data_IF_017314701349
#
_entry.id   IF_017314701349
#
_cell.length_a   1.000
_cell.length_b   1.000
_cell.length_c   1.000
_cell.angle_alpha   90.00
_cell.angle_beta   90.00
_cell.angle_gamma   90.00
#
_symmetry.space_group_name_H-M   'P 1'
#
loop_
_entity.id
_entity.type
_entity.pdbx_description
1 polymer ?
#
# COMPACT_ATOMS: atom_id res chain seq x y z
N UNK A 1 -35.74 5.44 14.76
CA UNK A 1 -34.99 5.52 13.56
C UNK A 1 -34.04 4.84 13.50
N UNK A 2 -33.18 3.62 13.56
CA UNK A 2 -31.93 3.46 13.10
C UNK A 2 -30.69 4.05 12.31
N UNK A 3 -29.54 4.75 12.89
CA UNK A 3 -28.76 5.64 12.03
C UNK A 3 -27.74 5.02 11.95
N UNK A 4 -28.00 4.42 10.26
CA UNK A 4 -26.76 3.59 9.46
C UNK A 4 -25.89 4.58 9.96
N UNK A 5 -24.46 4.31 10.58
CA UNK A 5 -23.30 5.00 10.43
C UNK A 5 -22.31 4.52 9.81
N UNK A 6 -22.29 3.15 9.20
CA UNK A 6 -21.30 2.17 8.96
C UNK A 6 -22.02 1.40 7.63
N UNK A 7 -21.48 1.30 6.49
CA UNK A 7 -21.92 0.11 5.38
C UNK A 7 -20.69 -0.53 4.79
N UNK A 8 -21.09 -1.52 4.66
CA UNK A 8 -19.75 -2.48 3.83
C UNK A 8 -20.76 -2.85 2.54
N UNK A 9 -20.78 -3.05 1.33
CA UNK A 9 -21.29 -3.09 0.17
C UNK A 9 -19.88 -4.33 -0.50
N UNK A 10 -20.46 -5.43 -0.59
CA UNK A 10 -18.88 -6.90 -1.48
C UNK A 10 -20.26 -6.64 -2.72
N UNK A 11 -18.95 -6.29 -3.82
CA UNK A 11 -19.47 -6.47 -5.22
C UNK A 11 -19.02 -7.63 -5.81
N UNK A 12 -19.42 -8.56 -5.52
CA UNK A 12 -18.87 -9.93 -5.91
C UNK A 12 -19.41 -10.64 -7.24
N UNK A 13 -19.07 -10.93 -8.15
CA UNK A 13 -19.62 -11.57 -9.13
C UNK A 13 -18.99 -12.33 -9.25
N UNK A 14 -20.16 -13.64 -9.44
CA UNK A 14 -19.30 -14.77 -9.72
C UNK A 14 -19.04 -15.02 -11.54
N UNK A 15 -18.02 -16.27 -11.36
CA UNK A 15 -16.96 -16.22 -12.88
C UNK A 15 -18.14 -16.45 -13.92
N UNK A 16 -19.16 -16.34 -13.86
CA UNK A 16 -20.27 -15.93 -15.10
C UNK A 16 -21.47 -14.84 -15.01
N UNK A 17 -21.27 -14.05 -14.01
CA UNK A 17 -22.35 -13.58 -13.61
C UNK A 17 -22.23 -12.17 -14.15
N UNK A 18 -22.89 -10.79 -14.34
CA UNK A 18 -22.67 -9.84 -15.01
C UNK A 18 -22.17 -9.00 -14.13
N UNK A 19 -20.88 -8.24 -14.64
CA UNK A 19 -20.49 -7.05 -13.51
C UNK A 19 -21.94 -6.32 -12.39
N UNK A 20 -21.94 -6.70 -11.44
CA UNK A 20 -22.13 -5.78 -10.26
C UNK A 20 -21.90 -4.20 -10.51
N UNK A 21 -22.57 -3.02 -10.86
CA UNK A 21 -22.46 -2.06 -11.26
C UNK A 21 -23.13 -0.84 -9.67
N UNK A 22 -21.88 -0.52 -9.62
CA UNK A 22 -22.49 1.08 -8.85
C UNK A 22 -23.21 1.75 -9.31
N UNK A 23 -23.96 1.86 -9.21
CA UNK A 23 -25.38 2.61 -10.44
C UNK A 23 -25.82 4.29 -10.12
N UNK A 24 -26.48 5.17 -10.84
CA UNK A 24 -27.18 6.07 -10.22
C UNK A 24 -28.06 5.94 -8.82
N UNK A 25 -28.44 5.28 -8.78
CA UNK A 25 -29.65 4.51 -7.58
C UNK A 25 -28.91 3.95 -6.43
N UNK A 26 -27.67 3.30 -6.66
CA UNK A 26 -26.80 2.80 -5.30
C UNK A 26 -26.13 4.20 -4.57
N UNK A 27 -25.66 5.45 -5.69
CA UNK A 27 -25.14 6.61 -5.14
C UNK A 27 -26.31 7.15 -4.86
N UNK A 28 -27.56 7.08 -4.92
CA UNK A 28 -28.94 8.31 -4.22
C UNK A 28 -29.08 7.51 -3.24
N UNK A 29 -28.74 5.91 -2.93
CA UNK A 29 -29.59 5.57 -1.96
C UNK A 29 -28.16 5.84 -0.73
N UNK A 30 -27.08 5.76 -1.29
CA UNK A 30 -25.61 6.11 -0.28
C UNK A 30 -25.57 7.59 0.15
N UNK A 31 -26.28 8.68 -0.47
CA UNK A 31 -25.93 10.03 -1.00
C UNK A 31 -27.89 10.46 0.30
N UNK A 32 -28.27 9.45 0.49
CA UNK A 32 -30.00 9.45 1.37
C UNK A 32 -29.38 9.18 2.86
N UNK A 33 -28.25 8.65 3.21
CA UNK A 33 -27.91 7.88 4.36
C UNK A 33 -27.23 9.69 4.73
N UNK A 34 -28.05 10.12 5.97
CA UNK A 34 -27.59 11.48 6.20
C UNK A 34 -26.28 11.49 7.78
N UNK A 35 -26.27 9.98 7.98
CA UNK A 35 -25.02 9.70 8.87
C UNK A 35 -24.05 8.90 9.07
N UNK A 36 -24.08 8.94 7.25
CA UNK A 36 -22.66 7.53 6.64
C UNK A 36 -21.54 7.79 7.10
N UNK A 37 -20.28 7.77 7.80
CA UNK A 37 -19.68 8.22 8.15
C UNK A 37 -18.37 7.07 7.66
N UNK A 38 -18.49 6.26 7.81
CA UNK A 38 -17.87 4.90 7.52
C UNK A 38 -18.14 4.05 6.26
N UNK A 39 -17.70 3.51 5.11
CA UNK A 39 -17.97 2.83 3.80
C UNK A 39 -16.87 2.34 3.48
N UNK A 40 -17.46 1.05 3.49
CA UNK A 40 -16.14 -0.22 2.59
C UNK A 40 -16.94 -0.47 1.44
N UNK A 41 -15.95 -0.40 0.28
CA UNK A 41 -16.00 -0.83 -0.92
C UNK A 41 -15.11 -2.01 -1.48
N UNK A 42 -15.91 -2.94 -1.69
CA UNK A 42 -15.07 -4.32 -2.51
C UNK A 42 -15.56 -4.57 -3.85
N UNK A 43 -14.70 -4.22 -4.49
CA UNK A 43 -14.23 -3.69 -6.17
C UNK A 43 -13.49 -5.45 -6.90
N UNK A 44 -14.45 -6.07 -7.31
CA UNK A 44 -13.65 -7.15 -8.53
C UNK A 44 -13.34 -6.53 -9.77
N UNK A 45 -12.77 -7.25 -10.81
CA UNK A 45 -12.66 -6.66 -12.07
C UNK A 45 -13.75 -6.79 -13.13
N UNK A 46 -14.43 -7.57 -12.38
CA UNK A 46 -15.61 -7.82 -13.59
C UNK A 46 -16.43 -6.32 -13.75
N UNK A 47 -16.74 -5.80 -12.17
CA UNK A 47 -17.22 -4.55 -12.12
C UNK A 47 -16.85 -3.40 -13.05
N UNK A 48 -17.32 -3.36 -14.61
CA UNK A 48 -16.77 -2.92 -15.67
C UNK A 48 -16.55 -1.49 -16.03
N UNK A 49 -14.84 -1.04 -16.47
CA UNK A 49 -15.21 0.02 -16.75
C UNK A 49 -15.64 1.10 -17.17
N UNK A 50 -17.22 1.44 -17.61
CA UNK A 50 -17.90 2.20 -18.09
C UNK A 50 -18.76 2.25 -16.94
N UNK A 51 -18.92 1.81 -15.95
CA UNK A 51 -19.86 1.71 -15.19
C UNK A 51 -19.79 3.54 -13.95
N UNK A 52 -18.66 3.61 -13.44
CA UNK A 52 -18.38 4.47 -12.83
C UNK A 52 -18.04 6.23 -13.35
N UNK A 53 -18.04 5.99 -14.84
CA UNK A 53 -17.75 7.43 -15.50
C UNK A 53 -18.43 8.33 -16.15
N UNK A 54 -20.16 7.35 -16.03
CA UNK A 54 -21.25 7.97 -16.75
C UNK A 54 -22.50 8.05 -15.00
N UNK A 55 -22.82 9.62 -15.10
CA UNK A 55 -23.70 9.45 -14.15
C UNK A 55 -23.69 9.39 -12.81
N UNK A 56 -23.02 9.40 -11.94
CA UNK A 56 -22.67 9.48 -10.42
C UNK A 56 -23.16 10.85 -10.09
N UNK A 57 -24.72 11.41 -9.82
CA UNK A 57 -25.35 12.41 -9.46
C UNK A 57 -23.80 13.39 -8.33
N UNK A 58 -23.82 14.62 -8.33
CA UNK A 58 -22.78 15.22 -7.21
C UNK A 58 -23.48 15.46 -6.13
N UNK A 59 -24.37 14.61 -5.27
CA UNK A 59 -24.87 14.94 -4.51
C UNK A 59 -23.48 14.49 -3.14
N UNK A 60 -23.19 15.40 -2.96
CA UNK A 60 -22.30 15.31 -1.65
C UNK A 60 -22.12 14.36 -0.59
N UNK A 61 -21.42 13.77 0.22
CA UNK A 61 -21.83 12.62 1.03
C UNK A 61 -20.94 13.01 2.21
N UNK A 62 -21.46 14.32 2.69
CA UNK A 62 -20.94 15.64 3.86
C UNK A 62 -20.71 14.70 5.28
N UNK A 63 -21.05 13.82 5.40
CA UNK A 63 -20.62 12.81 6.59
C UNK A 63 -19.70 11.86 6.69
N UNK A 64 -19.19 11.32 5.17
CA UNK A 64 -18.31 10.09 4.98
C UNK A 64 -17.00 10.87 5.78
N UNK A 65 -16.74 10.12 6.58
CA UNK A 65 -14.99 10.47 6.94
C UNK A 65 -13.98 9.79 6.39
N UNK A 66 -14.47 8.72 6.37
CA UNK A 66 -13.48 7.42 6.07
C UNK A 66 -14.32 6.35 4.88
N UNK A 67 -13.49 6.11 3.97
CA UNK A 67 -13.65 4.70 3.26
C UNK A 67 -12.86 4.20 2.99
N UNK A 68 -13.10 2.90 2.87
CA UNK A 68 -12.23 1.74 2.55
C UNK A 68 -12.18 1.32 1.35
N UNK A 69 -11.59 1.23 0.34
CA UNK A 69 -11.49 0.61 -1.09
C UNK A 69 -11.10 -0.54 -1.05
N UNK A 70 -11.25 -1.73 -1.53
CA UNK A 70 -10.89 -2.77 -1.64
C UNK A 70 -10.96 -3.42 -3.13
N UNK A 71 -9.84 -3.52 -3.62
CA UNK A 71 -9.75 -3.69 -5.26
C UNK A 71 -9.31 -5.83 -5.61
N UNK A 72 -9.47 -6.38 -5.84
CA UNK A 72 -8.74 -7.20 -6.11
C UNK A 72 -9.23 -7.82 -7.61
N UNK A 73 -7.90 -7.65 -8.71
CA UNK A 73 -8.44 -8.12 -9.72
C UNK A 73 -7.65 -10.24 -10.00
N UNK A 74 -8.80 -10.54 -9.92
CA UNK A 74 -8.86 -12.20 -9.81
C UNK A 74 -8.22 -12.93 -11.25
N UNK A 75 -8.63 -12.26 -12.48
CA UNK A 75 -8.55 -12.67 -14.03
C UNK A 75 -6.75 -13.00 -13.98
N UNK A 76 -6.78 -14.25 -14.38
CA UNK A 76 -5.44 -14.38 -15.36
C UNK A 76 -5.65 -13.83 -16.72
N UNK A 77 -6.24 -12.53 -16.95
CA UNK A 77 -5.85 -11.57 -18.64
C UNK A 77 -4.43 -11.35 -19.09
N UNK A 78 -4.25 -12.07 -20.00
CA UNK A 78 -3.35 -11.78 -20.09
C UNK A 78 -3.09 -10.91 -21.59
N UNK A 79 -4.52 -10.15 -21.55
CA UNK A 79 -4.57 -8.40 -21.85
C UNK A 79 -3.50 -7.67 -21.39
N UNK A 80 -2.79 -7.63 -21.76
CA UNK A 80 -1.75 -6.28 -21.72
C UNK A 80 -2.12 -5.05 -21.90
N UNK A 81 -2.51 -4.99 -20.52
CA UNK A 81 -2.17 -4.03 -19.75
C UNK A 81 -2.81 -2.32 -19.45
N UNK A 82 -3.83 -2.08 -20.88
CA UNK A 82 -4.44 -0.86 -20.88
C UNK A 82 -5.18 -0.06 -19.79
N UNK A 83 -5.99 -1.04 -18.62
CA UNK A 83 -6.92 -0.16 -17.78
C UNK A 83 -6.82 -1.09 -16.46
N UNK A 84 -6.30 -1.45 -16.29
CA UNK A 84 -6.77 -2.70 -14.50
C UNK A 84 -6.48 -1.44 -13.51
N UNK A 85 -6.17 0.30 -13.41
CA UNK A 85 -6.78 0.81 -12.86
C UNK A 85 -8.06 2.22 -12.79
N UNK A 86 -8.50 1.78 -14.03
CA UNK A 86 -9.25 2.64 -14.06
C UNK A 86 -10.41 2.93 -14.10
N UNK A 87 -11.17 1.90 -13.01
CA UNK A 87 -12.37 1.94 -12.29
C UNK A 87 -11.72 2.55 -10.89
N UNK A 88 -10.77 2.21 -10.34
CA UNK A 88 -10.58 2.68 -8.80
C UNK A 88 -10.01 3.80 -9.71
N UNK A 89 -9.10 4.77 -10.23
CA UNK A 89 -9.06 5.35 -10.74
C UNK A 89 -10.14 6.48 -11.04
N UNK A 90 -11.34 6.24 -11.43
CA UNK A 90 -12.35 7.18 -11.99
C UNK A 90 -13.49 6.76 -10.54
N UNK A 91 -13.22 6.39 -9.59
CA UNK A 91 -13.86 6.56 -8.64
C UNK A 91 -13.30 7.45 -7.76
N UNK A 92 -11.73 7.28 -7.52
CA UNK A 92 -11.42 8.24 -6.90
C UNK A 92 -11.72 9.50 -7.48
N UNK A 93 -11.92 9.56 -8.61
CA UNK A 93 -11.82 10.82 -8.86
C UNK A 93 -13.35 11.64 -9.05
N UNK A 94 -14.41 10.77 -9.16
CA UNK A 94 -16.01 11.05 -8.88
C UNK A 94 -16.07 11.07 -7.46
N UNK A 95 -15.63 10.28 -6.39
CA UNK A 95 -15.23 10.24 -4.60
C UNK A 95 -15.08 11.92 -4.49
N UNK A 96 -13.78 12.24 -5.39
CA UNK A 96 -13.36 13.37 -4.66
C UNK A 96 -13.89 14.65 -4.11
N UNK A 97 -14.74 15.10 -5.54
CA UNK A 97 -15.36 16.72 -5.30
C UNK A 97 -16.43 16.52 -4.03
N UNK A 98 -16.94 15.34 -3.60
CA UNK A 98 -18.51 15.34 -3.39
C UNK A 98 -18.18 14.89 -1.62
N UNK A 99 -16.83 14.39 -0.93
CA UNK A 99 -16.74 13.71 0.23
C UNK A 99 -15.94 14.58 0.87
N UNK A 100 -15.94 14.85 2.46
CA UNK A 100 -14.78 15.55 3.00
C UNK A 100 -14.16 14.71 3.86
N UNK A 101 -13.10 13.70 3.25
CA UNK A 101 -12.38 12.16 3.14
C UNK A 101 -11.48 13.22 4.30
N UNK A 102 -11.54 12.52 5.50
CA UNK A 102 -10.30 12.28 6.17
C UNK A 102 -9.09 11.62 6.25
N UNK A 103 -10.20 10.10 6.38
CA UNK A 103 -9.07 9.18 6.18
C UNK A 103 -9.66 8.17 4.83
N UNK A 104 -8.29 6.96 4.31
CA UNK A 104 -8.95 6.33 3.17
C UNK A 104 -7.61 4.91 3.54
N UNK A 105 -8.58 3.90 3.24
CA UNK A 105 -7.86 2.64 3.04
C UNK A 105 -7.82 1.99 1.81
N UNK A 106 -6.40 1.74 0.95
CA UNK A 106 -6.44 1.45 -0.06
C UNK A 106 -6.33 -0.02 -0.09
N UNK A 107 -7.04 -1.37 -0.53
CA UNK A 107 -6.57 -2.72 -0.06
C UNK A 107 -6.48 -2.41 -1.73
N UNK A 108 -5.32 -2.87 -2.81
CA UNK A 108 -5.32 -3.55 -4.32
C UNK A 108 -4.42 -4.80 -4.01
N UNK A 109 -5.17 -5.64 -4.72
CA UNK A 109 -4.48 -6.63 -4.93
C UNK A 109 -4.71 -7.23 -6.47
N UNK A 110 -4.03 -7.34 -7.17
CA UNK A 110 -3.66 -7.37 -8.53
C UNK A 110 -2.92 -8.69 -8.78
N UNK A 111 -3.57 -10.13 -9.47
CA UNK A 111 -2.92 -10.87 -9.94
C UNK A 111 -2.19 -11.23 -11.09
N UNK A 112 -2.35 -10.48 -12.19
CA UNK A 112 -2.09 -10.05 -13.30
C UNK A 112 -0.72 -9.13 -14.04
N UNK A 113 -0.82 -9.27 -14.94
CA UNK A 113 0.55 -8.29 -15.24
C UNK A 113 -0.12 -7.08 -15.16
N UNK A 114 0.38 -5.62 -15.03
CA UNK A 114 0.25 -4.76 -15.00
C UNK A 114 1.61 -3.57 -15.30
N UNK A 115 1.65 -2.86 -16.29
CA UNK A 115 2.26 -1.89 -16.40
C UNK A 115 2.43 -0.82 -16.00
N UNK A 116 4.02 -0.14 -15.84
CA UNK A 116 4.38 0.84 -15.26
C UNK A 116 3.49 1.91 -15.67
N UNK A 117 2.64 2.33 -16.57
CA UNK A 117 1.94 3.43 -17.26
C UNK A 117 0.14 3.15 -16.55
N UNK A 118 -0.06 1.90 -16.32
CA UNK A 118 -1.36 1.55 -15.62
C UNK A 118 -1.08 1.87 -14.16
N UNK A 119 0.11 1.64 -13.34
CA UNK A 119 0.62 2.02 -11.86
C UNK A 119 0.66 3.64 -11.91
N UNK A 120 1.86 4.61 -12.66
CA UNK A 120 1.87 5.63 -12.66
C UNK A 120 0.41 6.38 -12.78
N UNK A 121 -0.65 6.29 -13.59
CA UNK A 121 -1.96 6.71 -13.47
C UNK A 121 -2.32 6.67 -12.62
N UNK A 122 -2.76 5.37 -11.87
CA UNK A 122 -3.24 5.18 -10.74
C UNK A 122 -3.05 5.74 -9.41
N UNK A 123 -1.66 6.13 -9.04
CA UNK A 123 -0.94 7.12 -8.40
C UNK A 123 -1.15 8.29 -8.21
N UNK A 124 -0.83 8.98 -9.49
CA UNK A 124 -1.06 10.12 -9.92
C UNK A 124 -2.67 10.89 -9.62
N UNK A 125 -3.78 9.82 -9.98
CA UNK A 125 -5.09 10.07 -9.49
C UNK A 125 -5.23 10.29 -8.15
N UNK A 126 -4.56 9.20 -7.34
CA UNK A 126 -4.49 8.68 -6.03
C UNK A 126 -3.55 10.26 -5.30
N UNK A 127 -2.53 11.02 -5.96
CA UNK A 127 -2.03 11.92 -5.47
C UNK A 127 -2.65 12.94 -5.24
N UNK A 128 -3.80 13.28 -6.85
CA UNK A 128 -4.70 14.01 -6.81
C UNK A 128 -6.23 14.03 -5.75
N UNK A 129 -5.83 13.53 -4.75
CA UNK A 129 -6.76 13.45 -3.23
C UNK A 129 -6.51 14.74 -2.37
N UNK A 130 -7.85 15.30 -2.11
CA UNK A 130 -7.81 16.75 -1.59
C UNK A 130 -6.61 16.76 -0.24
N UNK A 131 -6.22 17.46 -0.14
CA UNK A 131 -5.38 18.17 0.90
C UNK A 131 -6.03 17.84 2.38
N UNK A 132 -7.41 17.50 2.57
CA UNK A 132 -7.91 17.27 3.50
C UNK A 132 -8.39 16.08 4.11
N UNK A 133 -7.02 15.07 3.21
CA UNK A 133 -6.95 13.71 3.36
C UNK A 133 -5.82 14.02 5.17
N UNK A 134 -6.31 12.98 5.75
CA UNK A 134 -5.76 13.42 7.14
C UNK A 134 -4.43 12.11 7.21
N UNK A 135 -5.11 10.52 6.51
CA UNK A 135 -3.98 9.26 6.14
C UNK A 135 -4.89 8.92 5.45
N UNK A 136 -3.59 7.89 4.62
CA UNK A 136 -3.77 6.88 3.70
C UNK A 136 -3.25 5.82 4.94
N UNK A 137 -4.24 4.29 5.59
CA UNK A 137 -3.99 4.16 6.48
C UNK A 137 -3.13 2.63 6.04
N UNK A 138 -3.48 2.11 4.92
CA UNK A 138 -2.76 0.88 4.27
C UNK A 138 -3.25 0.91 2.95
N UNK A 139 -1.84 1.17 1.85
CA UNK A 139 -1.53 1.17 0.55
C UNK A 139 -0.87 -0.47 0.40
N UNK A 140 -1.99 -1.20 0.13
CA UNK A 140 -1.48 -2.68 -0.49
C UNK A 140 -1.33 -3.15 -1.65
N UNK A 141 -0.19 -3.18 -2.26
CA UNK A 141 -0.34 -3.22 -4.02
C UNK A 141 0.57 -4.68 -4.34
N UNK A 142 0.30 -5.22 -4.85
CA UNK A 142 0.77 -6.31 -5.38
C UNK A 142 0.65 -6.89 -7.37
N UNK A 143 1.98 -7.12 -7.46
CA UNK A 143 2.00 -6.97 -8.95
C UNK A 143 2.47 -8.52 -9.50
N UNK A 144 1.70 -8.88 -10.95
CA UNK A 144 2.62 -9.85 -11.23
C UNK A 144 4.13 -10.15 -12.24
N UNK A 145 4.72 -10.84 -12.31
CA UNK A 145 6.17 -10.53 -12.50
C UNK A 145 6.17 -10.56 -14.00
N UNK A 146 6.91 -9.60 -14.92
CA UNK A 146 7.45 -9.73 -15.71
C UNK A 146 8.05 -7.76 -16.78
N UNK A 147 7.89 -7.16 -15.66
CA UNK A 147 8.68 -5.58 -15.88
C UNK A 147 9.72 -5.84 -15.30
N UNK A 148 10.67 -4.56 -15.17
CA UNK A 148 11.88 -4.80 -14.04
C UNK A 148 11.12 -3.73 -12.89
N UNK A 149 12.10 -3.92 -12.51
CA UNK A 149 11.98 -3.49 -10.51
C UNK A 149 11.18 -2.17 -10.80
N UNK A 150 10.01 -1.61 -10.37
CA UNK A 150 9.75 -0.52 -10.05
C UNK A 150 10.77 0.19 -8.97
N UNK A 151 12.00 1.12 -9.52
CA UNK A 151 12.65 1.88 -9.12
C UNK A 151 11.67 3.40 -8.58
N UNK A 152 12.53 4.16 -7.35
CA UNK A 152 12.29 4.63 -6.66
C UNK A 152 11.27 5.98 -7.99
N UNK A 153 11.47 5.87 -8.65
CA UNK A 153 10.80 7.32 -9.66
C UNK A 153 9.46 6.74 -10.33
N UNK A 154 9.15 5.30 -10.35
CA UNK A 154 7.71 4.92 -10.16
C UNK A 154 7.02 5.32 -8.99
N UNK A 155 7.69 5.21 -7.85
CA UNK A 155 7.16 5.51 -6.84
C UNK A 155 6.69 7.35 -6.15
N UNK A 156 7.69 8.12 -7.27
CA UNK A 156 7.44 9.72 -7.18
C UNK A 156 5.79 10.08 -6.63
N UNK A 157 4.80 9.51 -7.10
CA UNK A 157 3.27 10.12 -6.70
C UNK A 157 2.96 10.12 -5.43
N UNK A 158 3.48 8.84 -5.36
CA UNK A 158 3.48 8.38 -3.75
C UNK A 158 3.98 9.05 -2.63
N UNK A 159 5.32 9.96 -3.17
CA UNK A 159 6.08 10.38 -2.05
C UNK A 159 4.81 11.88 -1.54
N UNK A 160 4.11 12.31 -2.14
CA UNK A 160 3.01 13.30 -1.89
C UNK A 160 2.30 12.94 -0.68
N UNK A 161 2.10 11.90 -0.78
CA UNK A 161 0.87 11.74 0.23
C UNK A 161 0.78 11.73 1.75
N UNK A 162 0.02 11.77 2.57
CA UNK A 162 -0.04 11.45 4.35
C UNK A 162 -0.21 10.16 4.44
N UNK A 163 0.80 9.27 3.85
CA UNK A 163 0.60 7.57 4.55
C UNK A 163 0.89 7.50 5.66
N UNK A 164 0.79 7.09 6.18
CA UNK A 164 0.81 6.23 7.73
C UNK A 164 1.38 4.83 8.05
N UNK A 165 1.09 4.19 6.99
CA UNK A 165 1.12 2.94 6.90
C UNK A 165 0.99 2.12 5.30
N UNK A 166 2.37 2.07 5.07
CA UNK A 166 2.44 0.89 3.63
C UNK A 166 2.78 -0.20 3.34
N UNK A 167 2.18 -1.07 1.94
CA UNK A 167 2.61 -2.37 2.30
C UNK A 167 2.83 -2.56 0.28
N UNK A 168 3.69 -2.57 0.03
CA UNK A 168 4.34 -3.01 -1.11
C UNK A 168 4.43 -3.99 -1.17
N UNK A 169 4.36 -5.01 -1.77
CA UNK A 169 4.04 -6.24 -2.27
C UNK A 169 4.80 -7.01 -3.22
N UNK A 170 4.70 -7.95 -3.85
CA UNK A 170 4.74 -8.66 -5.00
C UNK A 170 5.67 -8.03 -5.86
N UNK A 171 5.87 -8.40 -7.64
CA UNK A 171 6.86 -8.52 -8.75
C UNK A 171 7.72 -7.06 -8.45
N UNK A 172 8.64 -6.94 -8.19
CA UNK A 172 9.52 -5.99 -8.47
C UNK A 172 9.40 -4.93 -7.62
N UNK A 173 9.37 -4.98 -6.12
CA UNK A 173 9.62 -3.85 -5.14
C UNK A 173 11.48 -4.11 -5.00
N UNK A 174 12.69 -3.45 -6.34
CA UNK A 174 13.83 -3.86 -5.80
C UNK A 174 14.52 -2.54 -5.44
N UNK A 175 14.30 -2.30 -3.88
CA UNK A 175 15.00 -0.87 -3.25
C UNK A 175 16.22 -1.04 -3.09
N UNK A 176 16.62 -0.35 -3.04
CA UNK A 176 18.11 -0.13 -2.73
C UNK A 176 18.40 0.81 -1.16
N UNK A 177 19.13 0.82 -0.42
CA UNK A 177 19.48 1.91 0.86
C UNK A 177 18.75 3.54 0.33
N UNK A 178 19.09 3.63 -0.76
CA UNK A 178 19.19 5.33 -1.35
C UNK A 178 17.81 5.27 -1.38
N UNK A 179 17.21 4.44 -2.48
CA UNK A 179 15.98 3.95 -2.43
C UNK A 179 15.34 4.61 -0.98
N UNK A 180 14.99 3.34 -0.41
CA UNK A 180 14.09 2.87 0.90
C UNK A 180 14.70 4.48 2.11
N UNK A 181 15.71 5.27 2.21
CA UNK A 181 16.08 6.64 2.42
C UNK A 181 15.26 7.52 1.91
N UNK A 182 14.97 7.48 0.66
CA UNK A 182 14.58 8.60 0.19
C UNK A 182 12.55 8.34 0.39
N UNK A 183 12.39 7.03 0.67
CA UNK A 183 10.91 6.66 0.71
C UNK A 183 10.94 7.70 2.30
N UNK A 184 11.92 7.25 3.26
CA UNK A 184 11.47 7.48 4.60
C UNK A 184 12.02 9.15 4.78
N UNK A 185 12.08 9.84 4.06
CA UNK A 185 12.11 11.40 4.01
C UNK A 185 11.08 11.96 3.26
N UNK A 186 10.54 11.29 2.14
CA UNK A 186 9.26 11.91 1.83
C UNK A 186 7.65 11.49 2.95
N UNK A 187 8.17 10.43 3.46
CA UNK A 187 6.62 9.94 4.52
C UNK A 187 7.54 10.19 5.75
N UNK A 188 7.37 11.73 6.77
CA UNK A 188 7.92 11.87 7.59
C UNK A 188 6.82 11.26 8.96
N UNK A 189 5.74 11.12 8.19
CA UNK A 189 4.42 10.18 8.93
C UNK A 189 4.45 8.88 9.46
N UNK A 190 5.23 8.10 8.35
CA UNK A 190 5.21 6.61 7.93
C UNK A 190 5.60 6.00 9.59
N UNK A 191 4.63 5.43 9.51
CA UNK A 191 5.15 4.43 11.21
C UNK A 191 5.16 3.03 10.49
N UNK A 192 4.36 2.34 9.65
CA UNK A 192 4.31 0.63 9.32
C UNK A 192 4.45 0.50 7.40
N UNK A 193 6.06 0.73 7.52
CA UNK A 193 6.44 0.39 5.99
C UNK A 193 6.57 -0.98 6.13
N UNK A 194 6.19 -2.15 4.90
CA UNK A 194 6.49 -3.62 4.38
C UNK A 194 6.55 -3.08 3.35
N UNK A 195 8.18 -3.92 2.65
CA UNK A 195 8.70 -3.52 1.59
C UNK A 195 9.19 -4.72 0.83
N UNK A 196 8.60 -5.05 -0.02
CA UNK A 196 8.70 -6.37 -0.98
C UNK A 196 9.24 -7.68 -0.66
N UNK A 197 8.54 -7.80 1.20
CA UNK A 197 9.17 -9.08 1.66
C UNK A 197 8.42 -10.55 0.95
N UNK A 198 7.93 -10.73 0.08
CA UNK A 198 7.38 -12.13 -0.91
C UNK A 198 7.99 -12.42 -1.89
N UNK A 199 8.93 -11.77 -2.25
CA UNK A 199 9.49 -11.98 -3.33
C UNK A 199 11.19 -13.30 -2.84
N UNK A 200 11.01 -14.36 -2.97
CA UNK A 200 12.52 -14.88 -3.00
C UNK A 200 13.55 -14.84 -4.34
N UNK A 201 12.65 -14.84 -5.17
CA UNK A 201 13.94 -14.54 -6.52
C UNK A 201 14.72 -13.62 -6.88
N UNK A 202 14.55 -12.48 -6.61
CA UNK A 202 15.12 -11.37 -6.33
C UNK A 202 15.88 -11.06 -5.42
N UNK A 203 17.43 -10.62 -5.79
CA UNK A 203 18.19 -10.32 -4.89
C UNK A 203 17.48 -9.09 -3.90
N UNK A 204 18.13 -9.31 -2.18
CA UNK A 204 17.83 -8.37 -1.30
C UNK A 204 18.82 -7.49 -1.77
N UNK A 205 18.40 -5.44 -1.86
CA UNK A 205 19.62 -5.27 -2.01
C UNK A 205 19.72 -4.12 -0.55
N UNK A 206 19.32 -4.46 0.36
CA UNK A 206 19.74 -3.26 1.75
C UNK A 206 20.22 -4.42 2.77
N UNK A 207 21.63 -3.91 3.11
CA UNK A 207 22.24 -4.76 3.73
C UNK A 207 21.70 -4.89 5.42
N UNK A 208 21.92 -5.97 6.10
CA UNK A 208 21.37 -6.26 7.30
C UNK A 208 22.19 -4.94 8.39
N UNK A 209 23.15 -4.82 7.90
CA UNK A 209 24.40 -3.65 9.14
C UNK A 209 23.70 -2.70 8.99
N UNK A 210 22.77 -2.27 7.90
CA UNK A 210 22.42 -0.51 7.48
C UNK A 210 21.14 -0.44 7.80
N UNK A 211 20.34 -1.03 8.55
CA UNK A 211 18.74 -1.33 8.79
C UNK A 211 19.00 -0.28 10.24
N UNK A 212 19.98 -0.43 11.40
CA UNK A 212 20.06 0.80 12.19
C UNK A 212 20.29 2.13 11.94
N UNK A 213 21.27 2.24 11.05
CA UNK A 213 20.72 3.63 10.18
C UNK A 213 19.61 4.40 9.95
N UNK A 214 18.64 2.95 8.99
CA UNK A 214 18.16 3.63 8.65
C UNK A 214 16.57 3.84 9.44
N UNK A 215 16.62 2.89 10.48
CA UNK A 215 15.45 2.86 11.41
C UNK A 215 15.55 4.50 11.98
N UNK A 216 16.97 5.49 12.30
CA UNK A 216 17.90 6.60 12.70
C UNK A 216 16.68 7.77 12.37
N UNK A 217 16.42 7.37 10.67
CA UNK A 217 16.14 8.45 9.80
C UNK A 217 14.54 8.49 9.32
N UNK A 218 14.56 7.51 10.39
CA UNK A 218 12.80 7.31 10.32
C UNK A 218 11.95 7.63 11.75
N UNK A 219 11.57 8.76 12.45
CA UNK A 219 11.27 8.87 13.45
C UNK A 219 10.26 8.50 13.65
N UNK A 220 9.04 8.36 13.06
CA UNK A 220 7.82 7.72 13.72
C UNK A 220 7.67 6.14 13.25
N UNK A 221 8.84 5.77 13.28
CA UNK A 221 8.76 4.26 12.97
C UNK A 221 8.17 3.48 13.84
N UNK A 222 7.51 2.78 14.12
CA UNK A 222 6.82 1.28 14.89
C UNK A 222 6.74 0.23 14.27
N UNK A 223 6.69 -0.19 12.92
CA UNK A 223 7.09 -1.32 12.50
C UNK A 223 7.77 -1.51 11.18
N UNK A 224 8.59 -2.63 10.84
CA UNK A 224 9.78 -2.43 9.51
C UNK A 224 9.06 -3.59 8.65
N UNK A 225 9.32 -3.51 7.37
CA UNK A 225 8.92 -4.96 6.42
C UNK A 225 9.84 -4.80 5.64
N UNK A 226 11.13 -5.21 5.81
CA UNK A 226 11.99 -5.48 4.59
C UNK A 226 13.18 -6.09 4.05
N UNK A 227 13.10 -6.38 2.87
CA UNK A 227 13.89 -7.79 2.25
C UNK A 227 15.89 -7.21 2.95
N UNK A 228 16.30 -8.13 3.69
CA UNK A 228 18.12 -7.48 3.59
C UNK A 228 19.25 -8.92 2.79
N UNK A 229 19.72 -8.38 3.20
CA UNK A 229 21.47 -9.78 2.61
C UNK A 229 22.08 -9.55 3.80
N UNK A 230 22.95 -10.45 3.92
CA UNK A 230 23.75 -10.83 4.74
C UNK A 230 25.22 -9.92 4.32
N UNK A 231 25.67 -8.77 4.56
CA UNK A 231 27.00 -8.42 4.38
C UNK A 231 28.40 -8.75 5.07
N UNK A 232 27.98 -9.89 5.76
CA UNK A 232 29.59 -10.27 6.60
C UNK A 232 29.67 -8.99 7.65
N UNK A 233 29.85 -8.03 7.18
CA UNK A 233 30.50 -6.69 8.83
C UNK A 233 28.55 -7.26 9.43
N UNK A 234 27.70 -7.14 9.26
CA UNK A 234 26.61 -7.35 10.43
C UNK A 234 26.60 -8.38 11.81
N UNK A 235 27.58 -9.96 11.01
CA UNK A 235 27.62 -10.86 11.70
C UNK A 235 28.94 -10.87 12.28
N UNK A 236 30.03 -10.18 12.25
CA UNK A 236 31.00 -9.45 13.03
C UNK A 236 31.08 -9.15 14.49
N UNK A 237 31.06 -9.47 15.80
CA UNK A 237 30.92 -8.92 16.51
C UNK A 237 31.51 -7.90 16.90
N UNK A 238 32.54 -7.91 16.14
CA UNK A 238 33.36 -6.49 16.81
C UNK A 238 33.26 -5.02 15.83
N UNK A 239 32.40 -5.74 14.59
CA UNK A 239 32.23 -4.51 13.51
C UNK A 239 30.67 -4.16 13.95
N UNK A 240 29.96 -4.73 14.66
CA UNK A 240 28.68 -4.18 14.99
C UNK A 240 28.62 -2.64 15.56
N UNK A 241 27.18 -2.28 14.57
CA UNK A 241 27.35 -0.65 14.76
C UNK A 241 27.63 -0.43 16.11
N UNK A 242 28.07 0.37 16.39
CA UNK A 242 28.53 1.38 17.47
C UNK A 242 27.05 2.41 17.83
N UNK A 243 26.27 2.26 17.29
CA UNK A 243 25.14 2.69 17.48
C UNK A 243 24.32 2.68 18.64
N UNK A 244 23.87 3.34 19.25
CA UNK A 244 22.89 3.20 20.45
C UNK A 244 21.94 2.12 19.89
N UNK A 245 21.00 1.11 20.71
CA UNK A 245 20.30 -0.11 20.32
C UNK A 245 18.79 0.82 20.05
N UNK A 246 17.95 0.48 18.74
CA UNK A 246 16.55 1.71 18.80
C UNK A 246 15.71 1.02 18.80
N UNK A 247 14.83 1.59 20.44
CA UNK A 247 14.11 0.93 20.88
C UNK A 247 12.83 0.99 20.56
N UNK A 248 11.96 1.90 19.68
CA UNK A 248 11.28 2.39 19.25
C UNK A 248 10.54 1.32 18.65
N UNK A 249 11.89 0.61 17.63
CA UNK A 249 10.99 -0.60 17.17
C UNK A 249 10.16 -1.54 17.32
N UNK A 250 8.68 -1.95 17.58
CA UNK A 250 7.91 -3.23 18.27
C UNK A 250 7.87 -4.53 17.36
N UNK A 251 7.78 -4.54 16.05
CA UNK A 251 8.11 -5.26 15.02
C UNK A 251 9.06 -5.05 13.50
N UNK A 252 10.13 -6.15 13.30
CA UNK A 252 10.85 -5.97 12.50
C UNK A 252 9.96 -7.59 11.57
N UNK A 253 9.90 -7.50 10.49
CA UNK A 253 9.93 -8.41 9.35
C UNK A 253 11.17 -8.60 8.54
N UNK A 254 11.52 -9.70 8.62
CA UNK A 254 12.54 -9.70 7.66
C UNK A 254 12.03 -10.48 5.87
N UNK A 255 10.98 -10.84 6.16
CA UNK A 255 10.28 -11.78 5.07
C UNK A 255 11.70 -12.90 4.47
N UNK A 256 11.19 -12.88 3.29
CA UNK A 256 12.16 -13.84 2.22
C UNK A 256 13.69 -13.53 1.74
N UNK A 257 14.08 -12.83 3.22
CA UNK A 257 15.41 -12.47 3.13
C UNK A 257 16.52 -13.85 2.63
N UNK A 258 17.37 -13.34 2.37
CA UNK A 258 18.30 -14.11 1.80
C UNK A 258 20.11 -14.15 2.61
N UNK A 259 19.53 -14.78 4.04
CA UNK A 259 20.33 -14.90 5.03
C UNK A 259 20.83 -15.99 5.11
N UNK A 260 22.66 -15.78 5.22
CA UNK A 260 23.29 -17.08 4.61
C UNK A 260 23.99 -17.45 6.05
N UNK A 261 23.39 -16.62 7.15
CA UNK A 261 23.66 -17.07 8.27
C UNK A 261 22.58 -16.80 9.41
N UNK A 262 21.33 -17.28 9.51
CA UNK A 262 19.95 -16.91 9.88
C UNK A 262 20.42 -16.89 11.74
N UNK A 263 21.70 -17.88 12.47
CA UNK A 263 21.71 -17.37 13.99
C UNK A 263 22.34 -16.04 13.87
N UNK A 264 23.57 -15.56 13.78
CA UNK A 264 24.32 -14.43 13.35
C UNK A 264 23.47 -13.19 13.06
N UNK A 265 22.53 -13.32 12.09
CA UNK A 265 21.63 -12.50 11.67
C UNK A 265 20.14 -12.46 12.70
N UNK A 266 20.00 -13.17 13.55
CA UNK A 266 18.76 -13.25 14.44
C UNK A 266 19.31 -12.58 15.86
N UNK A 267 20.79 -13.03 16.19
CA UNK A 267 21.57 -12.28 17.02
C UNK A 267 21.86 -10.38 16.69
N UNK A 268 21.99 -10.47 15.82
CA UNK A 268 22.29 -8.79 15.08
C UNK A 268 20.91 -8.43 15.58
N UNK A 269 19.87 -8.79 15.42
CA UNK A 269 18.59 -8.15 15.56
C UNK A 269 18.18 -8.01 16.33
N UNK A 270 18.50 -9.13 17.47
CA UNK A 270 18.24 -8.83 18.95
C UNK A 270 18.71 -7.92 20.03
N UNK A 271 20.25 -7.88 19.09
CA UNK A 271 21.06 -6.85 20.01
C UNK A 271 20.79 -5.24 20.25
N UNK A 272 20.42 -5.11 18.54
CA UNK A 272 19.73 -3.70 17.30
C UNK A 272 18.69 -3.23 18.13
N UNK A 273 17.62 -4.25 17.75
CA UNK A 273 16.39 -3.82 18.47
C UNK A 273 15.72 -4.55 19.02
N UNK A 274 16.12 -4.36 20.83
CA UNK A 274 15.75 -5.35 21.41
C UNK A 274 14.21 -5.82 21.88
N UNK A 275 13.26 -4.33 21.40
CA UNK A 275 12.15 -4.33 21.39
C UNK A 275 11.37 -5.31 20.15
N UNK A 276 11.78 -5.16 19.57
CA UNK A 276 11.14 -5.53 18.49
C UNK A 276 10.97 -7.12 17.55
N UNK A 277 9.20 -7.56 17.67
CA UNK A 277 9.09 -8.99 17.67
C UNK A 277 8.92 -9.18 16.05
N UNK A 278 9.22 -10.67 15.97
CA UNK A 278 9.32 -10.93 14.64
C UNK A 278 10.56 -11.42 14.41
N UNK A 279 11.40 -12.87 13.57
CA UNK A 279 12.28 -13.08 12.99
C UNK A 279 11.49 -14.11 11.40
#
# INVERSE_FOLDING_TARGET
>A
MSTLTTLRLELTNGPFEKPTRIDAKDMAFLTSLPRLKWLELSLDTFSDRDAIDRQLSVTPLLYLLSLELRYTNTEKCYIHDLEAFKGPTALLQHLLPVCALHQITLSVTLTCFVSRASVDKFFSAFAALPSSLVSCDILQVSWGASEPPLGMQGYAPFLALPVRELMLEGAGVDLDLAEVRAFASAWPNLRRPSLGQDQPASPARVSLSALPDLVHTMPNLVELGIRVYDDDEALDEEHSPTSAPVPKLTKLDLGCSPLHNAMDAARYVVRNFPNASGC
#
